data_IF_467139698809
#
_entry.id   IF_467139698809
#
_cell.length_a   1.000
_cell.length_b   1.000
_cell.length_c   1.000
_cell.angle_alpha   90.00
_cell.angle_beta   90.00
_cell.angle_gamma   90.00
#
_symmetry.space_group_name_H-M   'P 1'
#
loop_
_entity.id
_entity.type
_entity.pdbx_description
1 polymer ?
#
# COMPACT_ATOMS: atom_id res chain seq x y z
N UNK A 1 2.74 -12.17 -10.39
CA UNK A 1 2.87 -11.44 -9.00
C UNK A 1 1.43 -11.08 -8.34
N UNK A 2 1.19 -11.40 -7.89
CA UNK A 2 -0.38 -11.34 -7.10
C UNK A 2 -0.64 -10.40 -6.34
N UNK A 3 -1.23 -9.31 -6.17
CA UNK A 3 -1.80 -8.61 -5.15
C UNK A 3 -2.76 -8.87 -4.20
N UNK A 4 -2.59 -8.49 -3.25
CA UNK A 4 -3.56 -9.48 -1.74
C UNK A 4 -4.35 -7.84 -1.21
N UNK A 5 -5.30 -7.87 -0.32
CA UNK A 5 -5.64 -7.12 0.70
C UNK A 5 -4.59 -7.51 1.31
N UNK A 6 -5.02 -6.30 2.25
CA UNK A 6 -3.87 -6.02 3.73
C UNK A 6 -3.93 -7.30 4.69
N UNK A 7 -3.15 -7.92 5.59
CA UNK A 7 -3.59 -8.96 6.27
C UNK A 7 -3.81 -8.36 7.28
N UNK A 8 -4.58 -8.80 7.88
CA UNK A 8 -5.82 -8.50 9.30
C UNK A 8 -5.21 -9.24 9.82
N UNK A 9 -5.01 -10.57 9.86
CA UNK A 9 -4.83 -11.71 10.91
C UNK A 9 -3.95 -12.87 10.28
N UNK A 10 -3.02 -13.11 11.18
CA UNK A 10 -2.29 -14.72 10.59
C UNK A 10 -2.90 -16.00 12.04
N UNK A 11 -3.38 -16.69 11.53
CA UNK A 11 -3.72 -18.03 12.17
C UNK A 11 -3.01 -19.39 11.81
N UNK A 12 -1.86 -19.44 12.28
CA UNK A 12 -0.97 -20.92 11.25
C UNK A 12 -0.57 -20.53 10.13
N UNK A 13 -0.88 -21.33 9.24
CA UNK A 13 -0.51 -21.01 7.98
C UNK A 13 -1.77 -20.54 6.90
N UNK A 14 -2.88 -19.80 7.72
CA UNK A 14 -4.21 -19.19 7.21
C UNK A 14 -3.58 -17.73 7.50
N UNK A 15 -3.96 -16.74 6.03
CA UNK A 15 -3.86 -15.43 6.63
C UNK A 15 -5.10 -14.70 5.79
N UNK A 16 -5.60 -14.08 6.82
CA UNK A 16 -6.80 -13.15 6.65
C UNK A 16 -6.73 -12.02 6.24
N UNK A 17 -7.49 -11.90 5.27
CA UNK A 17 -7.24 -10.52 3.90
C UNK A 17 -8.38 -9.37 4.36
N UNK A 18 -8.35 -8.35 4.32
CA UNK A 18 -9.68 -6.74 4.20
C UNK A 18 -9.66 -7.13 3.22
N UNK A 19 -11.54 -6.94 3.17
CA UNK A 19 -12.00 -7.09 1.40
C UNK A 19 -12.28 -5.69 1.33
N UNK A 20 -11.44 -5.05 1.54
CA UNK A 20 -11.48 -3.85 0.36
C UNK A 20 -10.71 -3.40 -0.36
N UNK A 21 -9.56 -4.13 -0.58
CA UNK A 21 -8.76 -4.32 -1.76
C UNK A 21 -9.11 -2.95 -3.30
N UNK A 22 -9.77 -3.30 -3.73
CA UNK A 22 -10.63 -2.75 -4.55
C UNK A 22 -10.38 -1.13 -4.24
N UNK A 23 -11.52 -1.25 -2.84
CA UNK A 23 -11.60 0.56 -2.14
C UNK A 23 -10.31 1.16 -2.18
N UNK A 24 -9.09 0.32 -2.07
CA UNK A 24 -7.97 1.00 -1.28
C UNK A 24 -6.65 0.98 -2.90
N UNK A 25 -7.38 0.50 -3.96
CA UNK A 25 -6.55 0.69 -5.25
C UNK A 25 -7.42 2.58 -5.61
N UNK A 26 -8.67 2.10 -5.57
CA UNK A 26 -9.20 3.54 -6.00
C UNK A 26 -9.12 4.82 -5.23
N UNK A 27 -8.82 4.61 -3.86
CA UNK A 27 -8.63 5.35 -3.17
C UNK A 27 -7.19 5.96 -3.50
N UNK A 28 -6.01 5.78 -3.45
CA UNK A 28 -4.79 5.64 -4.12
C UNK A 28 -4.24 6.40 -6.09
N UNK A 29 -5.51 6.09 -6.51
CA UNK A 29 -5.11 6.85 -7.64
C UNK A 29 -6.46 7.90 -7.30
N UNK A 30 -7.25 8.07 -6.91
CA UNK A 30 -7.48 9.33 -6.31
C UNK A 30 -6.65 10.55 -5.84
N UNK A 31 -6.03 9.77 -4.99
CA UNK A 31 -5.30 10.45 -3.53
C UNK A 31 -3.95 11.00 -4.59
N UNK A 32 -3.36 10.13 -5.69
CA UNK A 32 -2.05 10.25 -6.60
C UNK A 32 -2.81 12.04 -7.60
N UNK A 33 -3.79 11.62 -8.33
CA UNK A 33 -4.78 12.75 -8.99
C UNK A 33 -4.85 14.26 -8.04
N UNK A 34 -5.40 14.11 -7.26
CA UNK A 34 -6.22 14.79 -6.30
C UNK A 34 -4.82 15.78 -5.77
N UNK A 35 -3.33 14.90 -5.76
CA UNK A 35 -2.85 15.44 -4.53
C UNK A 35 -1.36 15.67 -4.64
N UNK A 36 -0.96 14.18 -5.28
CA UNK A 36 0.23 14.47 -5.86
C UNK A 36 0.92 14.88 -6.95
N UNK A 37 0.29 14.88 -7.95
CA UNK A 37 0.37 14.97 -9.34
C UNK A 37 0.35 16.84 -9.06
N UNK A 38 -0.37 17.18 -8.71
CA UNK A 38 -0.15 19.05 -8.63
C UNK A 38 0.91 19.49 -7.68
N UNK A 39 1.41 18.54 -6.59
CA UNK A 39 2.41 18.94 -6.28
C UNK A 39 3.74 19.06 -7.12
N UNK A 40 3.82 17.37 -7.71
CA UNK A 40 4.83 17.42 -8.81
C UNK A 40 4.68 18.76 -9.71
N UNK A 41 3.64 18.68 -10.41
CA UNK A 41 3.75 19.43 -11.49
C UNK A 41 3.95 21.20 -10.83
N UNK A 42 3.53 21.86 -9.90
CA UNK A 42 4.24 22.80 -9.27
C UNK A 42 5.60 22.80 -9.07
N UNK A 43 6.34 21.36 -8.56
CA UNK A 43 7.44 22.10 -8.57
C UNK A 43 8.70 21.53 -9.34
N UNK A 44 7.83 20.80 -10.95
CA UNK A 44 8.49 21.17 -11.94
C UNK A 44 8.16 22.41 -13.21
N UNK A 45 7.34 22.67 -12.61
CA UNK A 45 7.17 24.55 -13.06
C UNK A 45 7.94 25.51 -12.13
N UNK A 46 8.19 25.44 -10.98
CA UNK A 46 9.07 26.09 -10.26
C UNK A 46 10.68 25.89 -10.33
N UNK A 47 10.94 24.61 -10.90
CA UNK A 47 12.53 24.42 -10.90
C UNK A 47 12.92 24.70 -12.36
N UNK A 48 11.90 25.02 -13.51
CA UNK A 48 12.31 24.89 -14.67
C UNK A 48 12.61 23.83 -15.16
N UNK A 49 12.33 22.52 -14.82
CA UNK A 49 12.89 21.62 -15.15
C UNK A 49 12.03 20.78 -16.08
N UNK A 50 12.52 20.16 -17.57
CA UNK A 50 12.52 19.59 -18.76
C UNK A 50 12.17 18.20 -18.18
N UNK A 51 10.53 18.57 -18.27
CA UNK A 51 9.87 16.88 -18.07
C UNK A 51 8.84 16.40 -18.87
N UNK A 52 8.81 15.38 -18.97
CA UNK A 52 7.61 15.11 -20.43
C UNK A 52 6.47 15.59 -19.64
N UNK A 53 5.01 15.60 -20.19
CA UNK A 53 3.92 15.39 -19.60
C UNK A 53 3.06 13.85 -18.97
N UNK A 54 2.61 14.35 -18.20
CA UNK A 54 1.86 12.65 -17.57
C UNK A 54 0.88 12.28 -18.62
N UNK A 55 1.17 11.30 -19.00
CA UNK A 55 0.20 10.26 -20.08
C UNK A 55 -0.39 9.71 -19.54
N UNK A 56 -0.37 9.67 -18.63
CA UNK A 56 -0.93 8.03 -17.56
C UNK A 56 -2.18 7.95 -18.21
N UNK A 57 -2.67 6.79 -18.62
CA UNK A 57 -3.86 6.14 -18.60
C UNK A 57 -4.74 5.66 -17.20
N UNK A 58 -5.71 5.92 -16.86
CA UNK A 58 -6.58 4.71 -15.97
C UNK A 58 -6.48 3.53 -16.30
N UNK A 59 -5.56 2.64 -14.97
CA UNK A 59 -5.24 1.59 -15.28
C UNK A 59 -6.40 0.78 -14.51
N UNK A 60 -6.90 -0.22 -15.64
CA UNK A 60 -8.39 -0.86 -14.79
C UNK A 60 -7.46 -2.45 -14.56
N UNK A 61 -6.72 -2.52 -13.51
CA UNK A 61 -6.41 -3.85 -13.08
C UNK A 61 -7.54 -3.84 -11.87
N UNK A 62 -8.55 -5.35 -11.61
CA UNK A 62 -8.60 -5.70 -10.60
C UNK A 62 -8.54 -7.19 -10.12
N UNK A 63 -7.82 -6.75 -9.37
CA UNK A 63 -7.13 -8.10 -8.54
C UNK A 63 -7.93 -8.80 -7.50
N UNK A 64 -7.60 -10.29 -8.01
CA UNK A 64 -9.01 -11.29 -7.00
C UNK A 64 -8.63 -10.36 -5.72
N UNK A 65 -10.21 -10.53 -5.21
CA UNK A 65 -10.06 -10.14 -3.39
C UNK A 65 -10.08 -11.26 -2.76
N UNK A 66 -8.95 -12.49 -2.50
CA UNK A 66 -9.83 -13.81 -1.29
C UNK A 66 -9.84 -12.88 -0.20
N UNK A 67 -10.90 -13.52 0.59
CA UNK A 67 -10.52 -13.01 1.80
C UNK A 67 -9.48 -13.95 2.97
N UNK A 68 -9.15 -14.83 2.45
CA UNK A 68 -8.36 -15.91 3.13
C UNK A 68 -7.25 -16.14 1.97
N UNK A 69 -6.17 -16.73 2.59
CA UNK A 69 -5.15 -17.56 1.89
C UNK A 69 -4.59 -18.79 3.09
N UNK A 70 -4.39 -19.53 2.62
CA UNK A 70 -3.95 -20.89 3.06
C UNK A 70 -2.28 -21.42 2.52
N UNK A 71 -1.56 -20.45 3.44
CA UNK A 71 -0.28 -20.44 2.79
C UNK A 71 0.04 -22.00 1.93
N UNK A 72 -0.14 -23.25 2.50
CA UNK A 72 0.00 -24.46 2.24
C UNK A 72 -0.02 -24.75 1.31
N UNK A 73 -1.63 -25.01 1.03
CA UNK A 73 -2.48 -24.96 -0.27
C UNK A 73 -2.18 -24.19 -1.68
N UNK A 74 -1.81 -23.31 -1.69
CA UNK A 74 -1.25 -21.72 -2.37
C UNK A 74 0.48 -22.33 -2.69
N UNK A 75 1.07 -23.09 -1.46
CA UNK A 75 2.44 -23.40 -2.04
C UNK A 75 3.26 -23.16 -1.62
N UNK A 76 3.42 -21.65 -0.34
CA UNK A 76 3.94 -20.67 0.15
C UNK A 76 4.94 -21.11 1.43
N UNK A 77 6.37 -21.25 1.02
CA UNK A 77 7.00 -22.28 1.83
C UNK A 77 7.68 -21.03 2.88
N UNK A 78 7.52 -19.61 2.64
CA UNK A 78 8.14 -18.40 3.32
C UNK A 78 7.63 -17.47 3.15
N UNK A 79 7.59 -16.72 3.93
CA UNK A 79 6.81 -14.80 4.21
C UNK A 79 8.28 -14.03 5.17
N UNK A 80 8.50 -13.29 4.20
CA UNK A 80 9.29 -12.30 4.31
C UNK A 80 8.35 -11.04 4.39
N UNK A 81 8.77 -10.66 6.14
CA UNK A 81 7.84 -9.55 6.50
C UNK A 81 8.81 -8.11 6.19
N UNK A 82 8.35 -7.44 5.14
CA UNK A 82 9.05 -6.21 4.84
C UNK A 82 7.91 -4.93 4.96
N UNK A 83 7.69 -4.82 6.39
CA UNK A 83 6.54 -3.73 6.70
C UNK A 83 7.80 -2.60 7.49
N UNK A 84 8.62 -2.74 7.61
CA UNK A 84 10.01 -1.80 8.35
C UNK A 84 9.33 -1.61 9.98
N UNK A 85 9.88 -0.80 10.36
CA UNK A 85 9.72 -0.49 11.93
C UNK A 85 9.27 0.47 12.20
N UNK A 86 8.91 -0.17 13.65
CA UNK A 86 8.14 1.27 14.82
C UNK A 86 9.27 2.21 15.22
N UNK A 87 9.16 3.54 15.50
CA UNK A 87 9.43 4.05 16.17
C UNK A 87 9.74 3.92 17.52
N UNK A 88 11.02 3.73 18.41
CA UNK A 88 10.63 3.05 19.97
C UNK A 88 10.96 4.34 20.85
N UNK A 89 9.94 5.02 21.52
CA UNK A 89 10.13 6.09 22.78
C UNK A 89 10.22 6.03 23.90
N UNK A 90 11.08 4.25 24.03
CA UNK A 90 10.87 3.89 24.97
C UNK A 90 12.31 4.38 26.63
N UNK A 91 12.51 5.13 25.98
CA UNK A 91 13.75 6.36 26.75
C UNK A 91 13.08 7.56 27.26
N UNK A 92 11.34 7.87 26.78
CA UNK A 92 10.42 8.72 27.14
C UNK A 92 10.36 8.62 28.47
N UNK A 93 10.27 9.37 29.76
CA UNK A 93 9.50 8.80 30.59
C UNK A 93 8.60 9.94 30.69
N UNK A 94 6.92 10.21 30.12
CA UNK A 94 5.85 10.70 29.81
C UNK A 94 5.51 10.84 31.73
N UNK A 95 5.45 12.18 32.49
CA UNK A 95 5.03 12.48 33.23
C UNK A 95 3.78 12.31 32.90
N UNK A 96 2.88 10.88 33.17
CA UNK A 96 1.43 11.30 32.81
C UNK A 96 1.15 10.50 34.53
N UNK A 97 0.73 11.33 35.39
CA UNK A 97 -0.02 11.17 36.43
C UNK A 97 -1.48 10.57 36.41
#
# INVERSE_FOLDING_TARGET
>A
MTLLGRIQRVEGKRLMLAPDLSIKLAQADQFFDQRLRPIIDGYIAAAGADAPADEREAFTFEPPMPEEVDLAAAGIASVVWASGYARNYGWIDFPIT
#
